data_IF_166546899420
#
_entry.id   IF_166546899420
#
_cell.length_a   1.000
_cell.length_b   1.000
_cell.length_c   1.000
_cell.angle_alpha   90.00
_cell.angle_beta   90.00
_cell.angle_gamma   90.00
#
_symmetry.space_group_name_H-M   'P 1'
#
loop_
_entity.id
_entity.type
_entity.pdbx_description
1 polymer ?
#
# COMPACT_ATOMS: atom_id res chain seq x y z
N UNK A 1 -79.16 -0.29 1.42
CA UNK A 1 -79.36 -1.93 0.71
C UNK A 1 -77.94 -2.67 0.98
N UNK A 2 -78.14 -3.71 1.12
CA UNK A 2 -77.28 -5.13 0.32
C UNK A 2 -76.11 -4.86 0.77
N UNK A 3 -75.03 -5.65 1.84
CA UNK A 3 -74.66 -6.63 1.83
C UNK A 3 -73.58 -7.34 1.20
N UNK A 4 -71.72 -7.27 2.24
CA UNK A 4 -71.92 -8.70 2.24
C UNK A 4 -70.54 -8.28 3.28
N UNK A 5 -70.19 -8.93 4.51
CA UNK A 5 -70.47 -9.96 4.99
C UNK A 5 -68.67 -10.71 4.17
N UNK A 6 -67.50 -11.87 5.06
CA UNK A 6 -67.97 -11.67 5.94
C UNK A 6 -66.19 -12.65 6.36
N UNK A 7 -66.11 -12.51 7.33
CA UNK A 7 -64.88 -13.93 8.00
C UNK A 7 -63.57 -13.54 7.78
N UNK A 8 -62.49 -12.98 9.19
CA UNK A 8 -62.74 -13.74 10.50
C UNK A 8 -61.16 -14.82 10.13
N UNK A 9 -60.14 -14.94 10.95
CA UNK A 9 -60.54 -14.47 12.12
C UNK A 9 -58.78 -15.08 13.42
N UNK A 10 -58.30 -14.23 14.05
CA UNK A 10 -57.35 -14.89 15.15
C UNK A 10 -55.99 -14.33 15.10
N UNK A 11 -55.45 -13.77 15.81
CA UNK A 11 -55.57 -13.56 17.30
C UNK A 11 -54.05 -13.14 17.95
N UNK A 12 -54.13 -12.33 19.00
CA UNK A 12 -53.14 -11.96 19.79
C UNK A 12 -52.47 -12.68 20.18
N UNK A 13 -51.09 -12.26 20.43
CA UNK A 13 -50.24 -11.85 21.71
C UNK A 13 -49.47 -10.79 21.82
N UNK A 14 -49.69 -9.68 22.34
CA UNK A 14 -48.50 -9.49 23.66
C UNK A 14 -47.29 -9.05 23.03
N UNK A 15 -47.06 -7.43 22.65
CA UNK A 15 -45.58 -6.81 22.62
C UNK A 15 -45.52 -6.57 24.37
N UNK A 16 -44.26 -6.96 25.15
CA UNK A 16 -43.87 -6.54 26.59
C UNK A 16 -42.66 -6.74 26.35
N UNK A 17 -41.71 -5.15 26.39
CA UNK A 17 -40.35 -5.41 26.90
C UNK A 17 -39.55 -6.15 27.10
N UNK A 18 -38.34 -5.66 25.95
CA UNK A 18 -36.83 -5.76 26.44
C UNK A 18 -36.13 -4.41 25.77
N UNK A 19 -35.67 -3.86 27.11
CA UNK A 19 -34.71 -2.50 26.77
C UNK A 19 -33.14 -2.97 26.80
N UNK A 20 -32.74 -3.74 25.74
CA UNK A 20 -31.32 -3.60 25.49
C UNK A 20 -30.71 -3.75 24.68
N UNK A 21 -31.16 -3.87 23.40
CA UNK A 21 -31.01 -3.84 21.79
C UNK A 21 -30.84 -2.29 21.28
N UNK A 22 -31.25 -1.49 21.98
CA UNK A 22 -30.87 0.02 21.41
C UNK A 22 -29.94 1.14 21.47
N UNK A 23 -28.83 0.47 22.46
CA UNK A 23 -27.50 1.06 22.61
C UNK A 23 -26.46 0.68 21.95
N UNK A 24 -26.60 -0.67 21.19
CA UNK A 24 -25.58 -0.32 19.92
C UNK A 24 -25.84 0.05 18.55
N UNK A 25 -26.79 0.66 18.24
CA UNK A 25 -27.47 0.88 17.37
C UNK A 25 -27.08 2.63 16.62
N UNK A 26 -27.03 3.10 18.46
CA UNK A 26 -26.72 4.77 18.53
C UNK A 26 -25.20 4.97 18.52
N UNK A 27 -24.25 4.14 18.55
CA UNK A 27 -23.07 4.48 18.33
C UNK A 27 -22.35 3.81 17.21
N UNK A 28 -23.28 3.58 16.09
CA UNK A 28 -21.78 3.10 14.92
C UNK A 28 -23.64 4.28 13.55
N UNK A 29 -24.03 5.03 13.95
CA UNK A 29 -24.70 6.02 13.27
C UNK A 29 -24.16 7.90 13.37
N UNK A 30 -22.62 8.09 14.16
CA UNK A 30 -22.41 9.49 14.15
C UNK A 30 -21.03 9.40 13.70
N UNK A 31 -20.44 8.38 13.11
CA UNK A 31 -19.53 8.76 11.86
C UNK A 31 -19.10 9.11 10.64
N UNK A 32 -20.32 9.02 10.14
CA UNK A 32 -20.42 9.32 8.35
C UNK A 32 -21.41 10.13 7.83
N UNK A 33 -20.86 11.24 7.75
CA UNK A 33 -22.05 11.85 6.92
C UNK A 33 -21.82 11.46 5.21
N UNK A 34 -22.99 11.25 4.26
CA UNK A 34 -23.86 11.32 3.76
C UNK A 34 -24.48 10.32 2.96
N UNK A 35 -25.86 10.05 2.71
CA UNK A 35 -26.48 10.14 1.74
C UNK A 35 -27.13 8.78 1.46
N UNK A 36 -28.02 8.53 1.24
CA UNK A 36 -29.04 7.13 1.18
C UNK A 36 -28.82 6.02 -0.08
N UNK A 37 -28.60 4.79 0.12
CA UNK A 37 -28.45 3.41 -0.66
C UNK A 37 -29.74 3.20 -0.89
N UNK A 38 -30.24 3.00 -2.17
CA UNK A 38 -31.52 2.47 -1.96
C UNK A 38 -31.36 0.82 -2.18
N UNK A 39 -32.22 0.18 -1.48
CA UNK A 39 -32.11 -1.59 -1.40
C UNK A 39 -32.74 -1.79 -2.06
N UNK A 40 -32.63 -3.08 -3.17
CA UNK A 40 -33.20 -3.68 -3.85
C UNK A 40 -33.78 -5.47 -2.99
N UNK A 41 -35.15 -5.46 -3.64
CA UNK A 41 -35.97 -6.80 -2.93
C UNK A 41 -34.59 -7.84 -2.26
N UNK A 42 -35.63 -8.42 -1.10
CA UNK A 42 -34.87 -9.73 -0.48
C UNK A 42 -35.09 -10.87 -1.17
N UNK A 43 -34.49 -11.05 -2.58
CA UNK A 43 -34.29 -12.47 -3.02
C UNK A 43 -33.13 -12.93 -3.17
N UNK A 44 -32.41 -11.71 -3.43
CA UNK A 44 -30.84 -12.05 -3.94
C UNK A 44 -30.05 -12.22 -2.52
N UNK A 45 -30.15 -12.92 -1.68
CA UNK A 45 -29.47 -13.24 -0.63
C UNK A 45 -29.11 -15.09 -0.42
N UNK A 46 -29.75 -15.54 -1.22
CA UNK A 46 -30.13 -17.21 -1.15
C UNK A 46 -28.74 -17.49 -1.97
N UNK A 47 -28.24 -16.69 -3.03
CA UNK A 47 -27.42 -17.16 -4.15
C UNK A 47 -25.86 -16.98 -4.13
N UNK A 48 -25.60 -16.02 -3.09
CA UNK A 48 -24.73 -15.17 -2.85
C UNK A 48 -23.71 -16.74 -1.56
N UNK A 49 -24.36 -17.19 -1.16
CA UNK A 49 -23.96 -18.65 0.17
C UNK A 49 -23.35 -19.90 -0.55
N UNK A 50 -24.37 -20.17 -1.48
CA UNK A 50 -23.77 -21.26 -2.19
C UNK A 50 -22.55 -21.34 -3.19
N UNK A 51 -22.06 -20.13 -3.87
CA UNK A 51 -21.29 -20.31 -4.81
C UNK A 51 -19.34 -19.69 -4.08
N UNK A 52 -19.68 -19.29 -2.56
CA UNK A 52 -18.36 -19.46 -1.69
C UNK A 52 -18.50 -21.16 -1.03
N UNK A 53 -19.02 -21.99 -0.92
CA UNK A 53 -18.46 -23.30 -0.88
C UNK A 53 -17.80 -24.09 -1.52
N UNK A 54 -18.62 -23.95 -2.85
CA UNK A 54 -18.27 -24.36 -4.25
C UNK A 54 -16.80 -23.68 -5.04
N UNK A 55 -16.48 -22.79 -4.18
CA UNK A 55 -15.18 -22.34 -4.80
C UNK A 55 -13.89 -22.85 -4.08
N UNK A 56 -14.50 -23.05 -2.61
CA UNK A 56 -13.43 -23.90 -1.73
C UNK A 56 -13.01 -24.90 -1.89
N UNK A 57 -13.32 -25.60 -2.55
CA UNK A 57 -13.22 -27.51 -2.69
C UNK A 57 -12.87 -27.70 -4.01
N UNK A 58 -12.54 -26.46 -4.99
CA UNK A 58 -12.01 -26.94 -5.99
C UNK A 58 -10.30 -26.62 -6.38
N UNK A 59 -9.53 -26.16 -5.45
CA UNK A 59 -8.00 -25.88 -4.98
C UNK A 59 -7.38 -26.63 -4.83
N UNK A 60 -7.64 -27.97 -5.03
CA UNK A 60 -6.51 -28.84 -3.96
C UNK A 60 -6.81 -29.81 -5.10
N UNK A 61 -6.20 -29.92 -6.34
CA UNK A 61 -5.98 -31.01 -7.47
C UNK A 61 -4.84 -30.56 -8.55
N UNK A 62 -3.33 -30.68 -8.00
CA UNK A 62 -2.55 -29.79 -8.88
C UNK A 62 -1.22 -30.10 -8.20
N UNK A 63 -0.47 -31.40 -8.70
CA UNK A 63 1.09 -32.27 -8.40
C UNK A 63 1.80 -31.35 -9.08
N UNK A 64 2.81 -30.75 -8.61
CA UNK A 64 4.07 -30.07 -8.82
C UNK A 64 5.31 -31.01 -7.88
N UNK A 65 5.87 -31.36 -8.70
CA UNK A 65 7.06 -32.36 -8.35
C UNK A 65 8.23 -31.04 -7.94
N UNK A 66 8.92 -31.28 -6.70
CA UNK A 66 9.93 -30.65 -6.55
C UNK A 66 10.77 -31.88 -5.15
N UNK A 67 12.28 -32.12 -5.35
CA UNK A 67 12.92 -33.25 -4.46
C UNK A 67 13.41 -32.67 -3.10
N UNK A 68 12.97 -33.34 -2.29
CA UNK A 68 13.82 -33.46 -0.87
C UNK A 68 14.39 -34.54 -0.80
N UNK A 69 15.64 -35.24 -1.89
CA UNK A 69 16.12 -36.22 -0.95
C UNK A 69 17.69 -35.29 -0.23
N UNK A 70 17.63 -35.48 0.99
CA UNK A 70 18.54 -35.75 1.78
C UNK A 70 18.92 -35.48 3.04
N UNK A 71 17.52 -35.77 4.42
CA UNK A 71 18.13 -35.84 5.82
C UNK A 71 17.48 -37.15 5.60
N UNK A 72 18.65 -38.12 6.23
CA UNK A 72 18.75 -39.35 6.75
C UNK A 72 18.19 -39.22 8.52
N UNK A 73 16.67 -40.18 8.62
CA UNK A 73 16.88 -40.49 10.17
C UNK A 73 16.70 -41.79 10.32
N UNK A 74 17.67 -42.63 10.94
CA UNK A 74 17.63 -43.95 11.35
C UNK A 74 16.33 -44.69 11.46
N UNK A 75 16.09 -46.18 11.41
CA UNK A 75 14.95 -46.61 11.31
C UNK A 75 14.54 -47.30 13.14
N UNK A 76 13.85 -46.79 13.26
CA UNK A 76 13.54 -47.39 14.54
C UNK A 76 12.20 -48.81 14.63
N UNK A 77 12.87 -50.09 14.59
CA UNK A 77 11.89 -50.92 14.87
C UNK A 77 11.28 -51.82 15.43
N UNK A 78 10.04 -51.79 15.49
CA UNK A 78 9.09 -52.64 16.42
C UNK A 78 8.56 -53.76 15.83
N UNK A 79 9.46 -54.71 16.74
CA UNK A 79 8.86 -55.97 16.29
C UNK A 79 7.52 -56.68 17.37
N UNK A 80 7.31 -56.95 16.54
CA UNK A 80 5.76 -57.38 16.75
C UNK A 80 6.12 -59.21 17.65
N UNK A 81 5.93 -59.77 18.75
CA UNK A 81 5.65 -61.21 18.95
C UNK A 81 4.29 -60.67 20.20
N UNK A 82 4.20 -62.87 20.20
CA UNK A 82 2.99 -62.67 19.79
C UNK A 82 2.29 -63.46 21.67
N UNK A 83 0.47 -63.21 21.68
CA UNK A 83 -0.07 -64.24 22.32
C UNK A 83 0.54 -64.60 23.94
N UNK A 84 -0.63 -64.13 24.70
CA UNK A 84 -1.86 -65.03 25.46
C UNK A 84 -1.25 -66.08 26.52
N UNK A 85 -1.77 -65.25 27.71
CA UNK A 85 -2.18 -66.06 28.67
C UNK A 85 -3.39 -65.70 29.27
N UNK A 86 -4.63 -66.28 29.25
CA UNK A 86 -5.15 -66.56 30.60
C UNK A 86 -5.05 -66.98 31.47
N UNK A 87 -5.18 -66.04 32.81
CA UNK A 87 -5.67 -67.00 34.13
C UNK A 87 -6.32 -66.19 35.07
N UNK A 88 -7.13 -66.78 35.97
CA UNK A 88 -8.51 -66.32 36.54
C UNK A 88 -7.82 -65.66 37.70
N UNK A 89 -9.22 -64.62 37.81
CA UNK A 89 -10.27 -64.03 38.82
C UNK A 89 -9.64 -64.38 40.51
N UNK A 90 -10.49 -63.56 41.42
CA UNK A 90 -9.97 -61.83 40.90
C UNK A 90 -9.79 -61.65 42.76
N UNK A 91 -9.40 -60.18 43.15
CA UNK A 91 -9.47 -59.59 43.80
C UNK A 91 -8.15 -57.94 43.89
N UNK A 92 -9.07 -56.93 43.23
CA UNK A 92 -8.09 -55.84 42.96
C UNK A 92 -9.42 -54.99 44.48
N UNK A 93 -8.49 -55.06 45.42
CA UNK A 93 -9.26 -54.01 46.84
C UNK A 93 -8.91 -52.85 45.67
N UNK A 94 -10.44 -53.02 46.12
CA UNK A 94 -10.87 -50.97 45.50
C UNK A 94 -10.10 -50.10 46.75
N UNK A 95 -8.57 -49.45 46.03
CA UNK A 95 -8.55 -48.85 46.78
C UNK A 95 -9.16 -47.41 46.38
N UNK A 96 -10.13 -46.85 47.16
CA UNK A 96 -11.34 -45.61 47.04
C UNK A 96 -10.36 -44.29 46.18
N UNK A 97 -10.03 -44.72 45.02
CA UNK A 97 -9.21 -42.96 44.61
C UNK A 97 -10.20 -42.02 44.85
N UNK A 98 -8.85 -41.18 45.52
CA UNK A 98 -9.32 -40.13 46.22
C UNK A 98 -9.80 -39.32 45.03
N UNK A 99 -11.40 -38.26 45.51
CA UNK A 99 -11.89 -38.10 44.79
C UNK A 99 -11.09 -36.86 44.11
N UNK A 100 -10.38 -36.81 42.54
CA UNK A 100 -9.95 -35.80 42.11
C UNK A 100 -10.44 -34.87 42.61
N UNK A 101 -9.77 -33.63 42.91
CA UNK A 101 -10.33 -31.88 42.65
C UNK A 101 -10.37 -31.82 41.12
N UNK A 102 -11.42 -32.03 40.67
CA UNK A 102 -11.79 -31.18 39.05
C UNK A 102 -11.84 -30.08 39.44
N UNK A 103 -10.88 -29.19 38.92
CA UNK A 103 -10.24 -27.83 38.92
C UNK A 103 -11.49 -27.16 38.41
N UNK A 104 -11.49 -25.92 39.25
CA UNK A 104 -13.40 -25.12 39.09
C UNK A 104 -13.24 -24.76 37.88
N UNK A 105 -14.17 -24.87 37.29
CA UNK A 105 -14.67 -24.17 36.01
C UNK A 105 -14.53 -22.65 35.87
N UNK A 106 -14.30 -22.25 34.78
CA UNK A 106 -14.32 -20.79 34.06
C UNK A 106 -15.32 -20.28 34.46
N UNK A 107 -16.16 -19.20 35.41
CA UNK A 107 -17.50 -18.70 35.28
C UNK A 107 -17.62 -17.89 34.10
N UNK A 108 -19.01 -17.81 33.91
CA UNK A 108 -19.12 -16.51 32.93
C UNK A 108 -18.72 -15.27 33.30
N UNK A 109 -18.73 -15.12 34.52
CA UNK A 109 -18.07 -13.46 34.80
C UNK A 109 -16.85 -13.37 34.88
N UNK A 110 -16.10 -13.87 35.33
CA UNK A 110 -14.88 -14.30 35.05
C UNK A 110 -14.38 -13.76 33.42
N UNK A 111 -14.96 -14.79 32.67
CA UNK A 111 -14.67 -14.43 31.22
C UNK A 111 -15.13 -12.89 30.58
N UNK A 112 -16.86 -12.71 30.79
CA UNK A 112 -16.87 -11.23 30.97
C UNK A 112 -15.99 -10.26 30.98
N UNK A 113 -15.30 -10.50 32.34
CA UNK A 113 -14.27 -9.47 33.04
C UNK A 113 -12.94 -9.23 32.27
N UNK A 114 -12.76 -10.40 31.99
CA UNK A 114 -11.74 -10.98 31.12
C UNK A 114 -11.29 -10.18 29.40
N UNK A 115 -12.77 -10.05 28.71
CA UNK A 115 -13.01 -9.59 27.52
C UNK A 115 -13.17 -8.09 27.56
N UNK A 116 -13.75 -8.14 28.97
CA UNK A 116 -13.63 -5.93 28.85
C UNK A 116 -12.58 -5.33 29.29
N UNK A 117 -11.87 -6.34 30.00
CA UNK A 117 -9.99 -5.20 29.77
C UNK A 117 -9.36 -5.61 28.63
N UNK A 118 -9.46 -6.55 27.79
CA UNK A 118 -8.89 -6.96 26.88
C UNK A 118 -9.80 -6.00 25.69
N UNK A 119 -10.89 -5.45 26.06
CA UNK A 119 -11.31 -4.37 24.80
C UNK A 119 -11.04 -3.03 25.60
N UNK A 120 -10.93 -2.60 26.58
CA UNK A 120 -10.57 -1.35 27.29
C UNK A 120 -8.78 -1.14 26.29
N UNK A 121 -8.13 -2.11 26.89
CA UNK A 121 -6.69 -1.77 26.50
C UNK A 121 -6.45 -2.28 24.85
N UNK A 122 -7.29 -2.49 24.07
CA UNK A 122 -6.73 -2.97 23.08
C UNK A 122 -7.22 -1.42 21.94
N UNK A 123 -8.50 -0.71 22.78
CA UNK A 123 -8.81 0.17 22.20
C UNK A 123 -7.92 1.35 22.49
N UNK A 124 -6.87 1.68 23.37
CA UNK A 124 -6.02 2.78 23.32
C UNK A 124 -5.04 2.50 22.34
N UNK A 125 -4.77 1.23 22.17
CA UNK A 125 -3.30 0.45 21.45
C UNK A 125 -3.71 0.68 19.73
N UNK A 126 -5.06 0.39 19.32
CA UNK A 126 -5.24 0.64 18.41
C UNK A 126 -4.77 2.05 17.35
N UNK A 127 -5.21 2.95 17.93
CA UNK A 127 -4.55 4.64 17.27
C UNK A 127 -3.20 4.68 17.37
N UNK A 128 -2.65 4.03 18.46
CA UNK A 128 -0.94 4.01 18.97
C UNK A 128 -0.13 3.36 17.42
N UNK A 129 -0.95 1.81 17.37
CA UNK A 129 -0.30 0.98 16.45
C UNK A 129 -0.40 1.52 14.97
N UNK A 130 -1.57 2.11 14.55
CA UNK A 130 -1.95 2.78 13.28
C UNK A 130 -0.65 4.16 12.61
N UNK A 131 -0.70 4.83 13.71
CA UNK A 131 0.28 5.97 13.86
C UNK A 131 1.75 5.45 13.66
N UNK A 132 1.97 4.59 14.47
CA UNK A 132 3.59 3.25 14.54
C UNK A 132 3.83 2.95 13.35
N UNK A 133 3.15 2.45 12.84
CA UNK A 133 2.86 1.75 11.40
C UNK A 133 3.02 2.62 10.26
N UNK A 134 2.55 3.38 10.41
CA UNK A 134 2.96 5.09 9.37
C UNK A 134 4.43 5.60 9.36
N UNK A 135 4.91 5.42 10.28
CA UNK A 135 6.30 5.80 10.65
C UNK A 135 7.45 4.91 10.46
N UNK A 136 7.12 3.93 10.66
CA UNK A 136 7.72 2.84 10.36
C UNK A 136 7.89 2.22 8.26
N UNK A 137 6.94 2.72 7.73
CA UNK A 137 6.99 3.13 6.70
C UNK A 137 7.53 4.32 5.69
N UNK A 138 7.18 5.89 7.12
CA UNK A 138 7.96 6.55 6.69
C UNK A 138 9.74 6.08 5.91
N UNK A 139 10.07 5.93 7.76
CA UNK A 139 11.40 5.22 7.53
C UNK A 139 12.23 4.69 6.36
N UNK A 140 11.47 3.14 6.47
CA UNK A 140 11.51 2.04 5.28
C UNK A 140 11.27 3.18 4.09
N UNK A 141 10.29 4.12 3.26
CA UNK A 141 10.80 4.51 2.14
C UNK A 141 11.81 6.02 1.95
N UNK A 142 12.01 6.83 3.24
CA UNK A 142 13.29 7.91 3.21
C UNK A 142 14.54 6.61 3.15
N UNK A 143 14.58 5.10 3.49
CA UNK A 143 16.02 4.24 3.62
C UNK A 143 15.97 4.25 1.58
N UNK A 144 14.82 3.95 1.34
CA UNK A 144 14.78 3.56 -0.19
C UNK A 144 15.41 4.51 -0.88
N UNK A 145 14.56 5.88 -0.47
CA UNK A 145 15.53 7.27 -1.25
C UNK A 145 17.08 7.12 -1.19
N UNK A 146 17.43 6.90 0.36
CA UNK A 146 19.06 7.07 0.47
C UNK A 146 19.78 5.81 -0.49
N UNK A 147 18.98 4.89 -1.19
CA UNK A 147 19.74 3.84 -1.80
C UNK A 147 19.85 3.96 -2.77
N UNK A 148 18.95 4.28 -3.38
CA UNK A 148 18.16 5.07 -4.88
C UNK A 148 19.30 6.07 -5.10
N UNK A 149 19.43 6.93 -4.57
CA UNK A 149 20.07 8.06 -4.27
C UNK A 149 22.05 7.79 -4.50
N UNK A 150 22.36 6.80 -3.52
CA UNK A 150 23.63 5.80 -3.84
C UNK A 150 24.32 5.73 -5.18
N UNK A 151 22.82 4.95 -5.57
CA UNK A 151 23.06 4.39 -7.30
C UNK A 151 23.17 5.71 -8.17
N UNK A 152 22.15 6.44 -7.91
CA UNK A 152 22.45 8.04 -8.81
C UNK A 152 24.24 8.59 -8.92
N UNK A 153 24.32 8.11 -7.40
CA UNK A 153 25.97 8.55 -7.39
C UNK A 153 27.07 8.21 -8.08
N UNK A 154 26.62 6.73 -7.42
CA UNK A 154 27.87 5.52 -8.24
C UNK A 154 27.78 5.54 -9.55
N UNK A 155 26.45 5.60 -10.50
CA UNK A 155 26.24 5.89 -11.73
C UNK A 155 27.42 7.42 -12.23
N UNK A 156 27.43 8.31 -11.60
CA UNK A 156 28.13 9.85 -11.58
C UNK A 156 29.26 9.54 -11.73
N UNK A 157 29.74 8.58 -10.90
CA UNK A 157 31.34 8.44 -10.35
C UNK A 157 32.21 7.38 -12.09
N UNK A 158 31.23 6.45 -11.96
CA UNK A 158 31.39 5.85 -13.38
C UNK A 158 31.50 6.22 -14.26
N UNK A 159 30.29 7.62 -14.74
CA UNK A 159 30.82 7.84 -15.87
C UNK A 159 30.88 9.32 -15.95
N UNK A 160 32.07 9.70 -15.35
CA UNK A 160 32.78 10.79 -15.93
C UNK A 160 31.87 11.95 -15.20
N UNK A 161 30.92 12.40 -14.07
CA UNK A 161 30.25 13.41 -13.58
C UNK A 161 29.04 13.69 -14.24
N UNK A 162 28.46 12.58 -15.58
CA UNK A 162 27.26 12.51 -15.95
C UNK A 162 26.73 11.99 -15.38
N UNK A 163 25.24 12.91 -14.96
CA UNK A 163 23.76 12.25 -15.01
C UNK A 163 23.17 10.98 -15.31
N UNK A 164 22.58 9.96 -14.79
CA UNK A 164 21.63 8.95 -15.71
C UNK A 164 21.07 9.77 -16.55
N UNK A 165 20.44 9.44 -17.99
CA UNK A 165 19.56 10.20 -18.73
C UNK A 165 18.24 9.70 -18.15
N UNK A 166 17.21 10.49 -18.05
CA UNK A 166 16.05 10.80 -17.68
C UNK A 166 14.90 11.07 -19.30
N UNK A 167 15.43 10.52 -20.29
CA UNK A 167 14.45 10.62 -21.38
C UNK A 167 13.26 9.92 -21.68
N UNK A 168 12.50 11.00 -21.79
CA UNK A 168 10.92 10.19 -21.85
C UNK A 168 10.39 10.78 -23.39
N UNK A 169 9.48 10.15 -24.29
CA UNK A 169 9.01 9.90 -25.31
C UNK A 169 7.30 9.99 -24.55
N UNK A 170 6.14 10.38 -25.79
CA UNK A 170 5.10 11.07 -25.67
C UNK A 170 4.40 10.56 -27.14
N UNK A 171 3.61 9.45 -27.45
CA UNK A 171 2.66 9.49 -27.89
C UNK A 171 0.94 9.80 -27.91
N UNK A 172 1.05 10.22 -26.67
CA UNK A 172 -0.33 11.06 -26.58
C UNK A 172 -1.26 10.17 -25.16
N UNK A 173 -1.92 10.89 -24.23
CA UNK A 173 -2.46 10.18 -23.56
C UNK A 173 -1.35 9.19 -22.27
N UNK A 174 -2.22 9.37 -21.04
CA UNK A 174 -1.35 8.36 -19.99
C UNK A 174 -0.81 6.98 -20.10
N UNK A 175 -1.29 6.01 -21.60
CA UNK A 175 -0.53 5.18 -21.79
C UNK A 175 0.81 5.66 -22.46
N UNK A 176 0.63 6.50 -23.33
CA UNK A 176 1.53 7.07 -24.41
C UNK A 176 2.82 7.90 -24.17
N UNK A 177 3.05 8.31 -23.19
CA UNK A 177 4.11 8.45 -22.39
C UNK A 177 5.38 7.41 -21.76
N UNK A 178 6.40 6.87 -22.22
CA UNK A 178 7.46 6.04 -22.13
C UNK A 178 8.81 6.43 -21.86
N UNK A 179 9.28 6.03 -21.01
CA UNK A 179 10.65 6.25 -20.80
C UNK A 179 11.45 5.08 -21.95
N UNK A 180 12.43 6.19 -22.22
CA UNK A 180 13.10 5.55 -23.31
C UNK A 180 14.31 4.30 -23.25
N UNK A 181 14.80 3.90 -24.26
CA UNK A 181 15.92 2.65 -23.89
C UNK A 181 17.23 3.31 -23.46
N UNK A 182 17.84 4.59 -23.17
CA UNK A 182 18.74 5.28 -22.57
C UNK A 182 18.60 5.71 -21.45
N UNK A 183 18.09 5.09 -20.21
CA UNK A 183 17.01 6.56 -19.36
C UNK A 183 17.39 5.41 -18.05
N UNK A 184 17.24 6.03 -16.89
CA UNK A 184 16.92 5.82 -15.36
C UNK A 184 16.35 4.03 -15.58
N UNK A 185 14.94 4.68 -15.81
CA UNK A 185 14.37 3.37 -16.12
C UNK A 185 13.22 3.37 -17.19
N UNK A 186 13.18 1.90 -17.75
CA UNK A 186 12.56 2.09 -19.07
C UNK A 186 10.40 1.94 -19.37
N UNK A 187 10.05 2.20 -20.27
CA UNK A 187 8.38 1.75 -19.99
C UNK A 187 8.25 2.78 -19.14
N UNK A 188 6.56 2.13 -18.81
CA UNK A 188 5.51 3.12 -18.19
C UNK A 188 5.04 2.54 -16.88
N UNK A 189 4.84 3.09 -16.08
CA UNK A 189 4.57 2.69 -14.27
C UNK A 189 2.89 2.18 -14.35
N UNK A 190 2.25 3.03 -15.24
CA UNK A 190 0.67 2.63 -15.62
C UNK A 190 0.60 1.61 -15.82
N UNK A 191 0.98 0.86 -16.93
CA UNK A 191 1.06 -0.07 -17.73
C UNK A 191 2.10 -1.47 -17.34
N UNK A 192 3.17 -1.00 -16.89
CA UNK A 192 3.94 -1.87 -16.42
C UNK A 192 3.43 -3.38 -15.56
N UNK A 193 3.28 -4.09 -15.53
CA UNK A 193 2.99 -5.04 -14.82
C UNK A 193 3.74 -5.90 -13.80
N UNK A 194 5.43 -5.61 -14.30
CA UNK A 194 6.27 -6.36 -13.62
C UNK A 194 7.56 -5.44 -13.73
N UNK A 195 8.48 -5.41 -12.69
CA UNK A 195 9.62 -4.81 -12.35
C UNK A 195 10.83 -5.15 -13.27
N UNK A 196 10.47 -5.82 -14.74
CA UNK A 196 11.11 -5.76 -15.68
C UNK A 196 11.97 -4.64 -16.49
N UNK A 197 11.00 -3.67 -16.21
CA UNK A 197 11.65 -2.25 -17.01
C UNK A 197 12.33 -1.32 -16.18
N UNK A 198 12.22 -1.78 -14.69
CA UNK A 198 13.32 -1.57 -13.47
C UNK A 198 14.66 -1.84 -13.60
N UNK A 199 14.52 -3.43 -13.77
CA UNK A 199 15.58 -4.07 -14.25
C UNK A 199 16.51 -4.05 -15.30
N UNK A 200 15.90 -3.26 -16.65
CA UNK A 200 16.19 -2.84 -17.48
C UNK A 200 17.16 -1.52 -17.40
N UNK A 201 16.60 -0.48 -16.74
CA UNK A 201 17.19 1.16 -16.16
C UNK A 201 18.59 1.32 -15.95
N UNK A 202 19.28 1.69 -15.91
CA UNK A 202 21.03 2.25 -15.62
C UNK A 202 21.29 2.36 -14.20
N UNK A 203 20.59 2.50 -13.48
CA UNK A 203 20.80 2.29 -12.52
C UNK A 203 20.68 0.84 -11.79
N UNK A 204 19.81 0.01 -12.38
CA UNK A 204 19.93 -1.22 -11.57
C UNK A 204 21.17 -2.05 -11.22
N UNK A 205 22.20 -2.18 -12.12
CA UNK A 205 23.75 -2.98 -11.79
C UNK A 205 23.76 -2.32 -10.50
N UNK A 206 23.32 -1.40 -9.60
CA UNK A 206 24.47 -0.85 -8.66
C UNK A 206 23.67 -1.19 -7.60
N UNK A 207 22.08 -1.43 -7.39
CA UNK A 207 21.67 -1.74 -6.62
C UNK A 207 20.07 -3.39 -6.88
N UNK A 208 20.74 -4.02 -7.03
CA UNK A 208 19.43 -5.56 -7.87
C UNK A 208 17.99 -5.67 -7.33
N UNK A 209 17.60 -4.44 -6.52
CA UNK A 209 16.19 -4.98 -6.01
C UNK A 209 15.53 -3.81 -6.12
N UNK A 210 14.36 -3.99 -6.95
CA UNK A 210 12.84 -3.65 -7.76
C UNK A 210 12.43 -2.89 -6.38
N UNK A 211 12.36 -2.93 -5.42
CA UNK A 211 11.38 -2.59 -4.05
C UNK A 211 12.07 -1.01 -3.60
N UNK A 212 13.23 -1.09 -3.93
CA UNK A 212 14.06 0.07 -3.29
C UNK A 212 13.12 1.19 -4.68
N UNK A 213 12.60 1.20 -5.42
CA UNK A 213 11.52 2.02 -6.48
C UNK A 213 9.95 1.95 -6.23
N UNK A 214 9.76 1.16 -4.83
CA UNK A 214 8.38 1.59 -4.46
C UNK A 214 8.20 1.68 -3.03
N UNK A 215 7.67 2.80 -2.68
CA UNK A 215 6.88 3.30 -1.32
C UNK A 215 6.35 2.38 -0.95
N UNK A 216 6.51 2.10 0.67
CA UNK A 216 6.03 0.87 1.32
C UNK A 216 4.56 1.03 1.31
N UNK A 217 4.49 2.19 1.51
CA UNK A 217 2.57 2.74 1.83
C UNK A 217 1.64 2.92 0.50
N UNK A 218 2.56 2.40 -0.88
CA UNK A 218 2.04 2.71 -2.01
C UNK A 218 1.35 1.49 -2.38
N UNK A 219 -0.31 1.57 -2.31
CA UNK A 219 -1.49 0.57 -2.71
C UNK A 219 -1.72 0.55 -4.31
N UNK A 220 -1.33 1.34 -5.03
CA UNK A 220 -2.08 1.38 -6.46
C UNK A 220 -1.57 0.34 -6.93
N UNK A 221 -2.22 0.17 -8.02
CA UNK A 221 -1.94 -1.19 -9.50
C UNK A 221 -1.97 -0.64 -10.54
N UNK A 222 -1.65 -1.18 -11.73
CA UNK A 222 -1.64 -1.37 -13.08
C UNK A 222 -2.65 -0.63 -13.61
N UNK A 223 -3.25 -0.21 -14.71
CA UNK A 223 -3.89 0.60 -14.87
C UNK A 223 -5.54 1.06 -13.89
N UNK A 224 -4.81 1.24 -12.64
CA UNK A 224 -6.34 1.84 -11.63
C UNK A 224 -6.60 0.04 -10.99
N UNK A 225 -6.65 -0.95 -11.80
CA UNK A 225 -7.61 -1.17 -11.94
C UNK A 225 -7.94 -3.10 -10.65
N UNK A 226 -7.18 -2.49 -9.44
CA UNK A 226 -6.86 -3.10 -8.43
C UNK A 226 -6.59 -4.68 -8.25
N UNK A 227 -6.13 -5.12 -9.97
CA UNK A 227 -5.59 -6.27 -9.64
C UNK A 227 -3.82 -6.60 -9.33
N UNK A 228 -3.34 -5.54 -9.63
CA UNK A 228 -1.65 -5.89 -10.29
C UNK A 228 -0.97 -4.88 -9.82
N UNK A 229 -0.40 -4.84 -8.09
CA UNK A 229 0.26 -3.64 -7.65
C UNK A 229 1.34 -3.24 -8.75
N UNK A 230 1.71 -2.03 -8.41
CA UNK A 230 2.36 -1.74 -9.63
C UNK A 230 3.91 -1.45 -9.00
N UNK A 231 4.63 -1.79 -9.87
CA UNK A 231 6.22 -1.79 -8.94
C UNK A 231 6.95 -0.72 -8.59
N UNK A 232 6.60 0.64 -9.07
CA UNK A 232 7.42 1.66 -8.84
C UNK A 232 6.42 3.03 -8.34
N UNK A 233 7.08 3.79 -7.61
CA UNK A 233 6.42 5.02 -6.84
C UNK A 233 7.26 6.16 -7.13
N UNK A 234 8.31 6.33 -6.97
CA UNK A 234 9.82 7.17 -7.39
C UNK A 234 9.66 7.97 -8.63
N UNK A 235 10.04 8.96 -9.22
CA UNK A 235 10.03 9.87 -10.39
C UNK A 235 11.59 10.56 -10.44
N UNK A 236 11.98 10.93 -11.02
CA UNK A 236 13.28 12.02 -11.31
C UNK A 236 13.00 13.17 -11.58
N UNK A 237 13.51 14.07 -11.33
CA UNK A 237 13.01 15.61 -11.75
C UNK A 237 13.20 15.83 -12.92
N UNK A 238 12.63 16.76 -13.60
CA UNK A 238 12.84 16.75 -15.23
C UNK A 238 13.83 17.71 -15.36
N UNK A 239 15.12 18.02 -14.59
CA UNK A 239 15.93 18.62 -14.74
C UNK A 239 17.61 18.26 -14.53
N UNK A 240 16.87 16.52 -14.04
CA UNK A 240 18.24 15.80 -14.12
C UNK A 240 18.40 15.06 -15.87
N UNK A 241 18.89 15.83 -16.29
CA UNK A 241 19.32 15.31 -17.87
C UNK A 241 18.23 14.63 -18.67
N UNK A 242 16.56 15.47 -18.58
CA UNK A 242 15.97 14.83 -19.51
C UNK A 242 15.97 14.48 -21.16
N UNK A 243 16.53 15.86 -21.39
CA UNK A 243 17.25 15.73 -22.81
C UNK A 243 18.55 15.08 -22.44
N UNK A 244 19.43 14.07 -22.96
CA UNK A 244 20.24 13.84 -22.80
C UNK A 244 21.13 14.51 -24.30
N UNK A 245 21.19 15.45 -24.85
CA UNK A 245 21.40 15.86 -26.05
C UNK A 245 22.31 16.98 -25.24
N UNK A 246 24.06 16.76 -25.25
CA UNK A 246 24.76 17.67 -24.43
C UNK A 246 24.55 19.03 -24.89
N UNK A 247 23.69 19.56 -26.28
CA UNK A 247 23.55 20.91 -26.24
C UNK A 247 22.15 21.54 -25.82
N UNK A 248 21.03 20.52 -25.21
CA UNK A 248 20.40 20.88 -24.38
C UNK A 248 20.72 21.92 -23.13
N UNK A 249 19.80 23.05 -22.57
CA UNK A 249 20.16 23.64 -21.45
C UNK A 249 18.96 24.00 -20.85
N UNK A 250 17.92 22.63 -20.60
CA UNK A 250 16.55 22.70 -20.09
C UNK A 250 16.95 21.95 -18.92
N UNK A 251 18.01 20.96 -18.66
CA UNK A 251 18.55 20.57 -17.81
C UNK A 251 19.79 20.03 -17.31
N UNK A 252 20.48 20.26 -16.57
CA UNK A 252 21.36 19.82 -16.13
C UNK A 252 22.37 18.51 -16.40
N UNK A 253 22.79 18.25 -17.23
CA UNK A 253 24.02 16.85 -17.59
C UNK A 253 25.05 16.65 -16.76
N UNK A 254 25.41 17.38 -15.78
CA UNK A 254 26.61 16.70 -14.90
C UNK A 254 26.68 17.03 -13.49
N UNK A 255 27.13 16.60 -12.34
CA UNK A 255 26.52 16.95 -11.32
C UNK A 255 27.99 17.99 -11.17
N UNK A 256 28.29 18.43 -11.46
CA UNK A 256 29.20 20.11 -11.04
C UNK A 256 28.58 21.12 -11.52
N UNK A 257 27.45 21.13 -12.60
CA UNK A 257 27.03 21.88 -13.20
C UNK A 257 25.68 22.36 -11.80
N UNK A 258 25.27 21.56 -10.81
CA UNK A 258 24.60 21.75 -9.69
C UNK A 258 24.96 22.64 -8.85
N UNK A 259 24.99 24.14 -9.51
CA UNK A 259 25.38 25.17 -8.44
C UNK A 259 24.36 26.12 -7.65
N UNK A 260 23.77 26.41 -8.60
CA UNK A 260 22.24 26.84 -7.94
C UNK A 260 20.94 26.25 -8.36
N UNK A 261 20.02 25.82 -7.71
CA UNK A 261 20.67 25.33 -6.19
C UNK A 261 21.37 24.90 -6.27
N UNK A 262 22.29 25.10 -4.71
CA UNK A 262 23.50 24.04 -5.19
C UNK A 262 23.13 22.17 -4.80
N UNK A 263 23.71 21.40 -4.75
CA UNK A 263 23.35 19.99 -5.18
C UNK A 263 22.55 19.66 -3.53
N UNK A 264 22.95 19.79 -2.14
CA UNK A 264 21.94 19.93 -1.37
C UNK A 264 20.34 20.17 -1.05
N UNK A 265 20.42 21.29 -2.47
CA UNK A 265 18.62 21.65 -2.44
C UNK A 265 18.27 21.25 -3.78
N UNK A 266 18.87 20.90 -4.50
CA UNK A 266 18.36 20.25 -6.30
C UNK A 266 18.04 18.73 -5.52
N UNK A 267 16.71 18.99 -6.31
CA UNK A 267 15.58 17.54 -6.22
C UNK A 267 16.19 16.79 -7.17
N UNK A 268 16.41 15.14 -6.91
CA UNK A 268 16.66 14.63 -7.62
C UNK A 268 15.45 13.71 -8.09
N UNK A 269 15.32 12.52 -7.01
CA UNK A 269 13.82 11.55 -6.67
C UNK A 269 13.01 12.44 -6.15
N UNK A 270 11.66 12.17 -6.75
CA UNK A 270 10.47 12.47 -5.87
C UNK A 270 9.14 11.23 -5.71
N UNK A 271 8.85 11.24 -4.38
CA UNK A 271 7.78 10.22 -4.39
C UNK A 271 6.09 10.83 -5.39
N UNK A 272 5.77 10.27 -6.29
CA UNK A 272 5.04 10.56 -6.94
C UNK A 272 3.58 10.03 -6.86
N UNK A 273 2.50 10.87 -7.14
CA UNK A 273 1.55 10.30 -7.16
C UNK A 273 1.09 9.46 -8.15
N UNK A 274 0.01 8.33 -7.55
CA UNK A 274 -0.53 7.17 -8.21
C UNK A 274 -1.48 7.87 -9.91
N UNK A 275 -1.85 9.03 -9.68
CA UNK A 275 -2.56 9.17 -10.47
C UNK A 275 -1.99 10.04 -11.45
N UNK A 276 -0.52 10.49 -11.23
CA UNK A 276 0.37 11.39 -12.30
C UNK A 276 1.11 10.32 -12.84
N UNK A 277 1.61 9.62 -12.22
CA UNK A 277 2.75 8.32 -12.26
C UNK A 277 2.80 8.10 -13.73
N UNK A 278 3.41 8.12 -14.73
CA UNK A 278 3.75 7.48 -15.66
C UNK A 278 4.64 7.08 -16.37
N UNK A 279 5.93 7.86 -16.28
CA UNK A 279 7.16 8.17 -17.20
C UNK A 279 8.49 7.93 -16.45
N UNK A 280 9.61 8.32 -16.40
CA UNK A 280 10.93 8.67 -15.55
C UNK A 280 11.11 10.28 -15.13
N UNK A 281 10.68 10.93 -15.61
CA UNK A 281 10.23 11.89 -15.25
C UNK A 281 9.17 12.89 -14.46
N UNK A 282 10.08 14.04 -13.56
CA UNK A 282 8.78 14.64 -12.77
C UNK A 282 8.87 15.86 -13.04
N UNK A 283 7.59 16.68 -13.55
CA UNK A 283 7.99 18.03 -14.26
C UNK A 283 7.64 18.77 -12.72
N UNK A 284 8.93 19.56 -12.80
CA UNK A 284 8.47 20.59 -11.62
C UNK A 284 8.64 22.20 -12.63
N UNK A 285 7.83 22.67 -12.39
CA UNK A 285 7.24 24.02 -13.36
C UNK A 285 8.42 25.19 -12.36
N UNK A 286 9.05 25.94 -13.80
CA UNK A 286 9.61 27.20 -13.16
C UNK A 286 9.15 28.39 -12.37
N UNK A 287 9.27 28.69 -11.19
CA UNK A 287 9.26 29.83 -10.78
C UNK A 287 8.38 30.91 -11.23
N UNK A 288 7.52 31.38 -10.70
CA UNK A 288 6.36 31.90 -11.58
C UNK A 288 5.04 31.09 -11.93
N UNK A 289 5.55 29.90 -12.36
CA UNK A 289 4.71 29.32 -12.59
C UNK A 289 3.76 28.27 -11.74
N UNK A 290 2.57 28.60 -11.78
CA UNK A 290 1.21 28.34 -10.66
C UNK A 290 0.72 27.08 -10.65
N UNK A 291 1.22 25.72 -11.01
CA UNK A 291 0.82 24.85 -11.75
C UNK A 291 1.42 23.47 -11.34
N UNK A 292 0.86 22.53 -10.99
CA UNK A 292 1.73 21.36 -10.70
C UNK A 292 1.38 20.25 -12.24
N UNK A 293 2.35 20.19 -12.95
CA UNK A 293 2.04 19.16 -14.17
C UNK A 293 1.62 17.72 -13.36
N UNK A 294 3.39 17.06 -12.53
CA UNK A 294 3.08 16.06 -11.59
C UNK A 294 2.84 16.29 -10.40
N UNK A 295 1.93 15.45 -9.75
CA UNK A 295 1.63 15.75 -8.62
C UNK A 295 2.64 15.11 -7.78
N UNK A 296 2.95 15.27 -6.63
CA UNK A 296 3.70 14.97 -5.53
C UNK A 296 2.51 13.81 -4.61
N UNK A 297 3.09 12.92 -3.97
CA UNK A 297 2.54 11.92 -3.03
C UNK A 297 2.24 12.32 -2.01
N UNK A 298 0.86 11.94 -1.54
CA UNK A 298 0.31 12.52 -0.22
C UNK A 298 0.45 11.04 0.95
N UNK A 299 1.33 10.07 0.22
CA UNK A 299 1.18 9.34 1.36
C UNK A 299 2.09 9.84 2.65
N UNK A 300 2.47 9.09 3.71
CA UNK A 300 3.24 9.30 4.62
C UNK A 300 1.97 10.44 6.00
N UNK A 301 0.99 10.41 5.34
CA UNK A 301 0.03 11.30 5.85
C UNK A 301 0.28 13.01 5.74
N UNK A 302 0.19 12.79 4.07
CA UNK A 302 0.31 14.20 3.42
C UNK A 302 1.46 14.70 3.27
N UNK A 303 2.80 13.57 3.11
CA UNK A 303 3.97 14.08 2.92
C UNK A 303 4.47 13.11 1.73
N UNK A 304 5.30 13.51 0.65
CA UNK A 304 5.87 12.82 0.07
C UNK A 304 7.90 12.92 0.59
N UNK A 305 8.47 11.92 -0.20
CA UNK A 305 9.95 11.48 0.11
C UNK A 305 10.44 12.18 -1.05
N UNK A 306 11.40 12.69 -1.02
CA UNK A 306 12.55 13.74 -1.99
C UNK A 306 13.80 13.77 -1.50
N UNK A 307 14.78 12.96 -2.80
CA UNK A 307 16.26 13.16 -2.19
C UNK A 307 16.93 14.16 -2.92
N UNK A 308 18.35 14.60 -2.62
CA UNK A 308 19.12 15.22 -3.02
C UNK A 308 20.33 14.99 -3.92
N UNK A 309 20.86 16.16 -4.99
CA UNK A 309 22.15 15.75 -5.57
C UNK A 309 23.08 15.53 -4.46
N UNK A 310 23.47 16.27 -3.49
CA UNK A 310 24.49 15.50 -2.40
C UNK A 310 24.68 14.46 -1.77
N UNK A 311 23.26 13.63 -2.10
CA UNK A 311 22.86 12.05 -1.24
C UNK A 311 22.06 11.83 -0.33
N UNK A 312 21.63 13.11 0.29
CA UNK A 312 20.60 13.04 1.23
C UNK A 312 19.04 12.82 0.98
N UNK A 313 17.79 12.27 1.84
CA UNK A 313 17.19 12.33 1.22
C UNK A 313 15.94 12.90 2.51
N UNK A 314 14.77 13.78 2.31
CA UNK A 314 13.91 14.43 3.68
C UNK A 314 12.67 13.76 3.06
N UNK A 315 11.84 14.24 4.30
CA UNK A 315 10.54 13.82 4.10
C UNK A 315 9.67 15.36 4.15
N UNK A 316 8.78 15.50 3.00
CA UNK A 316 8.60 16.51 2.99
C UNK A 316 6.93 16.81 2.98
N UNK A 317 6.54 17.46 4.29
CA UNK A 317 4.93 17.37 4.45
C UNK A 317 4.44 18.38 3.53
N UNK A 318 3.50 18.37 3.07
CA UNK A 318 2.84 19.85 2.03
C UNK A 318 1.26 20.17 2.72
N UNK A 319 1.43 21.30 2.41
CA UNK A 319 0.81 22.33 3.16
C UNK A 319 -0.51 22.76 3.01
N UNK A 320 -0.52 22.59 1.47
CA UNK A 320 -1.50 23.51 0.82
C UNK A 320 -2.78 22.61 0.36
N UNK A 321 -4.19 23.24 0.45
CA UNK A 321 -4.83 22.23 0.17
C UNK A 321 -5.48 22.03 -1.26
N UNK A 322 -4.68 22.98 -1.99
CA UNK A 322 -4.28 22.67 -3.60
C UNK A 322 -3.89 21.46 -4.06
N UNK A 323 -2.40 21.21 -3.42
CA UNK A 323 -1.73 19.85 -2.97
C UNK A 323 -2.87 18.96 -2.73
N UNK A 324 -3.52 18.86 -1.73
CA UNK A 324 -4.16 18.06 -1.07
C UNK A 324 -5.47 17.52 -2.04
N UNK A 325 -5.72 18.37 -2.78
CA UNK A 325 -6.77 18.22 -3.92
C UNK A 325 -6.86 17.03 -5.09
N UNK A 326 -5.20 16.80 -5.15
CA UNK A 326 -5.02 15.51 -5.30
C UNK A 326 -5.72 14.37 -5.33
N UNK A 327 -5.79 14.26 -4.37
CA UNK A 327 -6.00 12.82 -2.71
C UNK A 327 -7.73 12.44 -3.57
N UNK A 328 -8.83 13.48 -3.75
CA UNK A 328 -9.90 13.36 -4.27
C UNK A 328 -10.34 13.27 -5.96
N UNK A 329 -9.05 13.39 -6.78
CA UNK A 329 -9.29 13.08 -7.63
C UNK A 329 -9.15 11.38 -8.31
N UNK A 330 -10.20 10.71 -8.74
CA UNK A 330 -10.00 9.48 -9.31
C UNK A 330 -9.35 9.37 -10.78
N UNK A 331 -8.20 8.52 -11.35
CA UNK A 331 -7.58 8.54 -12.59
C UNK A 331 -6.27 9.04 -12.88
N UNK A 332 -6.35 10.41 -13.75
CA UNK A 332 -5.28 10.86 -14.39
C UNK A 332 -4.95 12.23 -13.85
N UNK A 333 -4.12 12.68 -12.73
CA UNK A 333 -4.34 13.85 -11.47
C UNK A 333 -2.87 14.93 -12.01
N UNK A 334 -2.70 14.90 -13.15
CA UNK A 334 -1.56 16.15 -13.91
C UNK A 334 -2.28 17.73 -14.27
N UNK A 335 -1.74 18.72 -14.07
CA UNK A 335 -2.25 19.80 -14.51
C UNK A 335 -3.14 20.82 -13.18
N UNK A 336 -3.03 20.25 -12.22
CA UNK A 336 -3.39 20.96 -10.93
C UNK A 336 -2.71 22.16 -10.56
N UNK A 337 -3.99 23.50 -10.89
CA UNK A 337 -3.86 24.66 -10.56
C UNK A 337 -3.54 25.13 -9.24
N UNK A 338 -2.32 25.08 -8.75
CA UNK A 338 -2.03 26.20 -7.43
C UNK A 338 -2.63 27.56 -7.74
N UNK A 339 -2.29 28.24 -6.38
CA UNK A 339 -2.92 29.25 -6.14
C UNK A 339 -1.79 30.14 -6.01
N UNK A 340 -2.04 31.27 -7.13
CA UNK A 340 -1.18 32.29 -7.60
C UNK A 340 -0.52 32.85 -6.15
N UNK A 341 0.94 33.29 -6.48
CA UNK A 341 1.99 33.55 -5.68
C UNK A 341 1.59 33.46 -3.93
N UNK A 342 0.69 32.59 -3.80
CA UNK A 342 0.36 32.23 -2.46
C UNK A 342 1.34 30.68 -2.02
N UNK A 343 0.92 29.82 -2.82
CA UNK A 343 1.20 28.49 -3.08
C UNK A 343 2.41 28.10 -2.63
N UNK A 344 3.07 27.85 -0.91
CA UNK A 344 3.87 27.10 -0.53
C UNK A 344 4.55 25.88 -0.58
N UNK A 345 3.64 24.91 -1.37
CA UNK A 345 4.46 24.09 -1.56
C UNK A 345 5.09 23.82 -3.20
N UNK A 346 4.50 24.56 -3.92
CA UNK A 346 4.52 25.00 -5.31
C UNK A 346 5.78 25.69 -5.32
N UNK A 347 5.89 26.52 -4.33
CA UNK A 347 7.33 27.63 -4.44
C UNK A 347 8.61 26.83 -3.44
N UNK A 348 8.13 25.85 -2.73
CA UNK A 348 9.44 25.06 -1.70
C UNK A 348 9.67 23.89 -2.78
N UNK A 349 8.97 23.16 -4.28
CA UNK A 349 9.52 22.33 -4.90
C UNK A 349 10.31 23.27 -5.99
N UNK A 350 9.77 24.43 -6.37
CA UNK A 350 10.32 24.82 -7.56
C UNK A 350 11.38 25.73 -6.95
N UNK A 351 11.81 25.80 -5.68
CA UNK A 351 13.49 26.62 -5.21
C UNK A 351 14.34 25.31 -5.24
N UNK A 352 14.24 24.01 -5.81
CA UNK A 352 14.90 22.48 -6.03
C UNK A 352 15.04 22.80 -7.58
N UNK A 353 15.08 23.54 -8.16
CA UNK A 353 15.65 23.51 -9.65
C UNK A 353 16.23 24.60 -10.48
N UNK A 354 16.71 24.71 -11.04
CA UNK A 354 17.41 26.21 -11.65
C UNK A 354 16.93 26.97 -12.44
N UNK A 355 16.82 28.35 -12.42
CA UNK A 355 16.26 29.17 -12.80
C UNK A 355 16.28 29.42 -14.48
N UNK A 356 15.56 28.82 -15.26
CA UNK A 356 15.93 28.55 -16.80
C UNK A 356 15.32 30.15 -17.26
N UNK A 357 15.80 30.96 -17.91
CA UNK A 357 15.22 31.65 -19.03
C UNK A 357 14.05 31.23 -19.50
N UNK A 358 12.61 31.60 -19.64
CA UNK A 358 11.65 31.01 -20.12
C UNK A 358 11.52 31.99 -21.21
N UNK A 359 12.18 30.98 -22.42
CA UNK A 359 11.88 31.66 -23.82
C UNK A 359 10.45 32.01 -25.00
#
# INVERSE_FOLDING_TARGET
MLRRERKKCFGDRDLESYPEITLLSIALRCELGARPFAFPRAEAAKDAERTLWEKFSAERGGVLICPWSTIRLLPFTVRKTCQSRYNTNPRVTRTIDKPGHHPPGFTLIELLVVIAIIAVLSSMLLPALGRSKVKAQQIACLNNYRQLQLCWLMYVDDHQDHLPPNATSSSGGREGWVATGQTWITGNAFTDPSALNIERGVLYPYHRSAKVYKCPSDRSTVRDEGRIPRVRSVSMSNYMNDNPDPQDTSCWHKLSEIRQPGPAKACVFIDEHEGSIENARFVITQPGTWNWVDHPALRHGNAGVLSFADGHAELWKWLETTTHSAARVEGWVQGIRGVRNTDRDLRRIQATVPMIPIR
#
